data_IF_815613798370
#
_entry.id   IF_815613798370
#
_cell.length_a   1.000
_cell.length_b   1.000
_cell.length_c   1.000
_cell.angle_alpha   90.00
_cell.angle_beta   90.00
_cell.angle_gamma   90.00
#
_symmetry.space_group_name_H-M   'P 1'
#
loop_
_entity.id
_entity.type
_entity.pdbx_description
1 polymer ?
#
# COMPACT_ATOMS: atom_id res chain seq x y z
N UNK A 1 -15.66 27.18 14.23
CA UNK A 1 -16.00 26.63 12.81
C UNK A 1 -15.91 25.30 13.58
N UNK A 2 -17.20 24.82 13.21
CA UNK A 2 -17.85 23.16 13.82
C UNK A 2 -16.75 22.22 12.77
N UNK A 3 -15.89 22.12 13.72
CA UNK A 3 -14.81 20.76 13.40
C UNK A 3 -15.93 19.44 13.38
N UNK A 4 -16.43 19.06 12.29
CA UNK A 4 -17.51 17.86 12.39
C UNK A 4 -16.02 16.75 12.36
N UNK A 5 -16.49 15.38 12.34
CA UNK A 5 -15.15 14.29 12.24
C UNK A 5 -14.45 14.60 10.59
N UNK A 6 -13.57 15.29 11.16
CA UNK A 6 -12.21 15.23 10.37
C UNK A 6 -11.03 14.08 10.23
N UNK A 7 -11.24 13.28 8.73
CA UNK A 7 -10.33 12.62 8.55
C UNK A 7 -9.21 12.94 8.33
N UNK A 8 -8.81 14.29 7.61
CA UNK A 8 -7.48 14.74 7.80
C UNK A 8 -7.42 15.68 8.34
N UNK A 9 -6.35 16.23 9.02
CA UNK A 9 -6.13 17.46 9.75
C UNK A 9 -5.61 19.29 8.41
N UNK A 10 -6.03 19.98 8.90
CA UNK A 10 -5.33 21.29 7.84
C UNK A 10 -4.00 21.42 7.68
N UNK A 11 -3.34 21.55 6.89
CA UNK A 11 -2.14 21.56 6.86
C UNK A 11 -1.31 22.69 7.53
N UNK A 12 -0.43 22.40 8.91
CA UNK A 12 -0.25 23.31 9.78
C UNK A 12 1.51 23.74 9.59
N UNK A 13 1.78 22.89 8.55
CA UNK A 13 3.41 22.98 8.12
C UNK A 13 3.94 22.59 7.07
N UNK A 14 4.76 22.88 6.97
CA UNK A 14 5.67 23.29 5.34
C UNK A 14 5.84 21.58 4.69
N UNK A 15 6.36 20.76 6.08
CA UNK A 15 6.23 19.33 5.25
C UNK A 15 5.30 19.08 5.28
N UNK A 16 3.89 19.39 6.17
CA UNK A 16 2.49 18.65 5.86
C UNK A 16 2.36 18.22 4.67
N UNK A 17 1.99 18.82 3.52
CA UNK A 17 1.81 18.66 2.18
C UNK A 17 2.34 17.04 1.67
N UNK A 18 3.23 17.06 1.53
CA UNK A 18 4.46 15.98 1.62
C UNK A 18 4.46 14.97 2.24
N UNK A 19 4.19 14.55 3.60
CA UNK A 19 3.52 13.94 4.34
C UNK A 19 2.10 13.54 4.21
N UNK A 20 1.43 14.22 4.01
CA UNK A 20 -0.08 13.88 3.19
C UNK A 20 -0.04 13.18 2.18
N UNK A 21 0.44 13.14 1.37
CA UNK A 21 0.94 12.79 -0.26
C UNK A 21 1.32 11.05 0.01
N UNK A 22 2.27 11.09 0.90
CA UNK A 22 3.26 9.66 1.13
C UNK A 22 2.16 8.85 2.28
N UNK A 23 1.23 9.32 2.84
CA UNK A 23 0.04 8.91 3.36
C UNK A 23 -0.78 8.02 2.44
N UNK A 24 -1.38 9.35 1.87
CA UNK A 24 -2.49 8.69 0.93
C UNK A 24 -1.65 7.79 -0.24
N UNK A 25 -0.65 7.74 -0.41
CA UNK A 25 -0.02 6.62 -1.38
C UNK A 25 0.11 5.84 -0.42
N UNK A 26 0.57 5.28 0.66
CA UNK A 26 0.27 4.14 1.18
C UNK A 26 -1.00 3.66 1.28
N UNK A 27 -1.82 4.37 1.70
CA UNK A 27 -3.21 3.88 1.79
C UNK A 27 -4.01 3.95 0.81
N UNK A 28 -3.82 4.47 -0.06
CA UNK A 28 -4.32 3.90 -1.80
C UNK A 28 -3.73 2.08 -2.18
N UNK A 29 -2.55 2.12 -1.80
CA UNK A 29 -1.32 0.64 -2.01
C UNK A 29 -2.32 -0.17 -1.43
N UNK A 30 -2.66 0.37 -0.05
CA UNK A 30 -3.07 -0.48 0.49
C UNK A 30 -4.51 -1.17 0.56
N UNK A 31 -5.63 0.06 0.01
CA UNK A 31 -6.93 -0.65 -0.81
C UNK A 31 -6.54 -1.38 -1.77
N UNK A 32 -5.76 -0.83 -2.90
CA UNK A 32 -5.61 -1.82 -4.07
C UNK A 32 -4.94 -3.10 -3.74
N UNK A 33 -4.43 -3.27 -3.10
CA UNK A 33 -4.48 -4.84 -2.23
C UNK A 33 -5.09 -5.50 -2.05
N UNK A 34 -5.80 -4.80 -0.95
CA UNK A 34 -7.14 -5.33 0.06
C UNK A 34 -8.30 -5.46 -1.43
N UNK A 35 -8.53 -4.83 -2.38
CA UNK A 35 -9.29 -5.26 -3.43
C UNK A 35 -9.26 -6.10 -4.28
N UNK A 36 -7.89 -6.29 -4.49
CA UNK A 36 -7.38 -7.45 -5.73
C UNK A 36 -7.34 -8.34 -4.88
N UNK A 37 -6.96 -8.81 -3.73
CA UNK A 37 -6.28 -10.05 -3.30
C UNK A 37 -8.33 -10.45 -3.23
N UNK A 38 -9.43 -9.50 -2.38
CA UNK A 38 -10.47 -9.97 -2.00
C UNK A 38 -11.52 -10.73 -3.18
N UNK A 39 -11.21 -9.84 -4.26
CA UNK A 39 -11.84 -9.67 -6.12
C UNK A 39 -11.03 -11.43 -6.52
N UNK A 40 -9.85 -11.40 -5.90
CA UNK A 40 -9.26 -12.37 -7.12
C UNK A 40 -9.91 -14.18 -6.07
N UNK A 41 -9.69 -14.21 -4.75
CA UNK A 41 -10.16 -15.03 -4.10
C UNK A 41 -11.75 -15.15 -4.18
N UNK A 42 -12.67 -14.10 -4.35
CA UNK A 42 -14.33 -14.45 -4.39
C UNK A 42 -14.31 -15.21 -6.15
N UNK A 43 -13.59 -14.44 -6.79
CA UNK A 43 -13.24 -15.29 -8.28
C UNK A 43 -13.25 -16.52 -8.91
N UNK A 44 -12.36 -16.77 -7.63
CA UNK A 44 -11.80 -18.29 -7.67
C UNK A 44 -12.62 -19.32 -6.90
N UNK A 45 -13.37 -18.90 -5.80
CA UNK A 45 -14.60 -19.82 -4.87
C UNK A 45 -15.10 -20.26 -5.95
N UNK A 46 -16.02 -18.72 -6.68
CA UNK A 46 -16.83 -19.13 -7.67
C UNK A 46 -16.34 -20.08 -8.76
N UNK A 47 -15.39 -19.42 -9.46
CA UNK A 47 -15.24 -20.41 -10.90
C UNK A 47 -14.83 -22.12 -10.45
N UNK A 48 -13.95 -22.32 -9.12
CA UNK A 48 -13.60 -23.42 -8.99
C UNK A 48 -14.54 -23.98 -8.11
N UNK A 49 -15.43 -24.09 -7.90
CA UNK A 49 -16.21 -24.24 -6.95
C UNK A 49 -16.59 -25.43 -7.48
N UNK A 50 -16.63 -26.78 -6.75
CA UNK A 50 -17.13 -28.48 -6.99
C UNK A 50 -18.38 -28.86 -7.52
N UNK A 51 -18.73 -28.98 -8.92
CA UNK A 51 -19.68 -29.29 -9.34
C UNK A 51 -20.38 -30.52 -9.08
N UNK A 52 -18.98 -31.67 -9.42
CA UNK A 52 -19.44 -32.70 -9.44
C UNK A 52 -18.56 -33.66 -8.44
N UNK A 53 -19.05 -34.72 -8.12
CA UNK A 53 -18.33 -35.60 -7.08
C UNK A 53 -16.77 -36.61 -7.65
N UNK A 54 -16.76 -36.39 -9.52
CA UNK A 54 -15.62 -36.67 -10.56
C UNK A 54 -15.24 -36.04 -10.73
N UNK A 55 -15.34 -34.25 -9.87
CA UNK A 55 -13.88 -33.55 -10.60
C UNK A 55 -12.62 -33.50 -9.64
N UNK A 56 -11.62 -34.40 -10.48
CA UNK A 56 -10.02 -33.77 -9.81
C UNK A 56 -10.07 -32.79 -10.25
N UNK A 57 -9.35 -31.72 -9.53
CA UNK A 57 -8.16 -30.80 -9.77
C UNK A 57 -7.22 -30.87 -10.14
N UNK A 58 -6.75 -30.54 -11.94
CA UNK A 58 -5.15 -30.63 -12.26
C UNK A 58 -4.27 -29.57 -11.52
N UNK A 59 -3.29 -31.07 -11.37
CA UNK A 59 -2.31 -30.68 -10.37
C UNK A 59 -1.40 -29.90 -11.03
N UNK A 60 -1.14 -28.65 -10.57
CA UNK A 60 -0.46 -27.85 -11.53
C UNK A 60 0.74 -27.50 -10.57
N UNK A 61 1.47 -27.59 -10.87
CA UNK A 61 3.12 -27.62 -9.87
C UNK A 61 3.68 -25.97 -9.51
N UNK A 62 3.09 -24.84 -10.32
CA UNK A 62 3.61 -23.85 -10.07
C UNK A 62 3.39 -22.86 -11.30
N UNK A 63 3.97 -21.85 -11.93
CA UNK A 63 4.41 -20.93 -12.69
C UNK A 63 5.18 -19.40 -12.35
N UNK A 64 6.57 -20.26 -12.68
CA UNK A 64 7.94 -18.78 -12.43
C UNK A 64 7.33 -17.40 -13.14
N UNK A 65 6.88 -17.49 -13.98
CA UNK A 65 6.52 -15.71 -14.23
C UNK A 65 5.56 -15.44 -13.24
N UNK A 66 4.34 -15.96 -12.88
CA UNK A 66 3.84 -15.71 -12.02
C UNK A 66 4.19 -15.28 -9.93
N UNK A 67 4.89 -16.56 -10.06
CA UNK A 67 6.02 -16.37 -9.15
C UNK A 67 6.61 -15.05 -8.58
N UNK A 68 7.82 -14.98 -9.81
CA UNK A 68 8.43 -13.23 -10.11
C UNK A 68 7.55 -12.43 -9.97
N UNK A 69 6.63 -12.73 -10.97
CA UNK A 69 5.69 -11.10 -10.50
C UNK A 69 5.11 -11.25 -9.12
N UNK A 70 4.83 -11.83 -8.82
CA UNK A 70 4.23 -11.30 -7.06
C UNK A 70 5.27 -11.25 -5.99
N UNK A 71 6.26 -11.52 -6.69
CA UNK A 71 7.23 -11.03 -5.52
C UNK A 71 8.01 -9.76 -5.56
N UNK A 72 8.21 -9.32 -7.04
CA UNK A 72 9.21 -8.47 -7.58
C UNK A 72 8.03 -7.31 -7.46
N UNK A 73 7.08 -7.13 -7.80
CA UNK A 73 5.83 -6.13 -7.54
C UNK A 73 5.91 -5.41 -6.23
N UNK A 74 5.65 -6.44 -4.98
CA UNK A 74 5.56 -6.49 -3.68
C UNK A 74 6.83 -5.64 -3.34
N UNK A 75 7.88 -6.25 -3.86
CA UNK A 75 9.19 -5.47 -3.40
C UNK A 75 9.62 -4.05 -3.94
N UNK A 76 9.47 -3.87 -5.09
CA UNK A 76 9.36 -2.51 -5.76
C UNK A 76 8.91 -1.76 -4.86
N UNK A 77 7.29 -1.92 -4.62
CA UNK A 77 6.88 -0.98 -4.40
C UNK A 77 7.33 -0.88 -2.90
N UNK A 78 7.43 -1.55 -1.75
CA UNK A 78 8.20 -1.13 -0.77
C UNK A 78 9.76 -0.23 -0.81
N UNK A 79 10.41 -0.54 -1.26
CA UNK A 79 11.71 0.02 -2.02
C UNK A 79 11.28 2.06 -2.08
N UNK A 80 9.92 1.62 -3.00
CA UNK A 80 9.70 3.11 -3.52
C UNK A 80 9.07 4.19 -2.01
N UNK A 81 8.33 3.10 -1.15
CA UNK A 81 7.43 3.42 -0.15
C UNK A 81 8.48 4.26 0.95
N UNK A 82 9.85 3.11 1.21
CA UNK A 82 11.04 3.16 2.37
C UNK A 82 11.70 4.15 2.01
N UNK A 83 12.39 4.22 0.56
CA UNK A 83 12.43 5.21 -0.06
C UNK A 83 12.12 7.04 -0.10
N UNK A 84 11.11 7.13 0.08
CA UNK A 84 10.31 8.36 -0.28
C UNK A 84 10.38 8.53 1.23
N UNK A 85 9.86 7.91 2.58
CA UNK A 85 9.83 8.05 3.39
C UNK A 85 10.91 8.52 4.39
N UNK A 86 11.61 7.59 4.26
CA UNK A 86 13.12 7.76 4.77
C UNK A 86 13.83 9.35 4.23
N UNK A 87 13.72 9.64 2.97
CA UNK A 87 13.92 10.85 2.21
C UNK A 87 13.32 12.08 3.31
N UNK A 88 11.99 11.92 3.49
CA UNK A 88 11.03 12.87 4.10
C UNK A 88 11.00 13.12 5.65
N UNK A 89 11.43 12.02 6.37
CA UNK A 89 11.92 11.74 7.25
C UNK A 89 13.47 12.64 7.54
N UNK A 90 14.37 12.51 7.10
CA UNK A 90 15.19 13.36 7.15
C UNK A 90 15.33 14.97 7.05
N UNK A 91 14.63 15.26 5.91
CA UNK A 91 13.93 16.29 6.08
C UNK A 91 12.94 17.31 6.95
N UNK A 92 12.33 16.18 7.75
CA UNK A 92 11.45 17.10 8.82
C UNK A 92 12.50 17.14 10.07
N UNK A 93 13.44 16.11 10.12
CA UNK A 93 14.56 15.91 11.32
C UNK A 93 15.86 16.45 11.12
N UNK A 94 15.93 16.93 10.17
CA UNK A 94 16.91 18.06 10.21
C UNK A 94 16.20 19.43 11.01
N UNK A 95 17.33 20.18 11.93
CA UNK A 95 16.78 21.15 12.31
C UNK A 95 17.34 22.68 11.38
N UNK A 96 16.65 23.23 10.86
CA UNK A 96 16.64 24.27 10.10
C UNK A 96 17.73 25.13 10.89
N UNK A 97 18.61 25.85 9.83
CA UNK A 97 19.86 26.83 10.20
C UNK A 97 18.64 28.01 10.79
N UNK A 98 18.75 28.23 11.93
CA UNK A 98 18.47 29.66 12.52
C UNK A 98 17.06 29.22 13.60
N UNK A 99 17.62 28.06 13.84
CA UNK A 99 15.80 27.53 14.88
C UNK A 99 15.87 28.32 16.18
N UNK A 100 15.27 28.30 16.38
CA UNK A 100 14.89 29.10 17.80
C UNK A 100 15.24 28.05 18.95
N UNK A 101 15.98 28.19 19.92
CA UNK A 101 16.44 27.60 21.67
C UNK A 101 15.34 28.24 21.82
N UNK A 102 14.23 26.89 22.48
CA UNK A 102 13.13 27.36 23.37
C UNK A 102 13.18 25.98 24.57
#
# INVERSE_FOLDING_TARGET
>A
MNKGFQLHPDQASTFAPELDLLYFFVVIVSIFFLVLITVLIYAFAVKYRRRSDDERPALIHGSLPLEIAWSVIPLALMMIMFGWGTWLFFKVYQVPEGALEI
#
